data_IF_498615442565
#
_entry.id   IF_498615442565
#
_cell.length_a   1.000
_cell.length_b   1.000
_cell.length_c   1.000
_cell.angle_alpha   90.00
_cell.angle_beta   90.00
_cell.angle_gamma   90.00
#
_symmetry.space_group_name_H-M   'P 1'
#
loop_
_entity.id
_entity.type
_entity.pdbx_description
1 polymer ?
#
# COMPACT_ATOMS: atom_id res chain seq x y z
N UNK A 1 -26.60 5.25 9.88
CA UNK A 1 -25.79 4.06 9.43
C UNK A 1 -24.37 4.21 10.33
N UNK A 2 -24.28 2.95 11.05
CA UNK A 2 -23.11 3.02 12.15
C UNK A 2 -21.68 3.05 11.14
N UNK A 3 -20.65 4.11 11.04
CA UNK A 3 -19.56 4.78 10.23
C UNK A 3 -18.55 3.38 10.62
N UNK A 4 -18.29 2.49 11.38
CA UNK A 4 -17.63 1.69 11.75
C UNK A 4 -18.05 0.10 10.53
N UNK A 5 -19.44 0.39 10.12
CA UNK A 5 -19.83 -0.72 9.22
C UNK A 5 -19.40 -0.27 7.82
N UNK A 6 -19.03 0.78 7.29
CA UNK A 6 -19.62 0.96 6.15
C UNK A 6 -16.98 1.24 6.21
N UNK A 7 -16.94 1.13 6.44
CA UNK A 7 -15.37 1.53 6.44
C UNK A 7 -15.10 0.13 6.47
N UNK A 8 -15.52 -1.21 7.42
CA UNK A 8 -15.38 -2.68 7.33
C UNK A 8 -15.73 -3.04 5.95
N UNK A 9 -16.69 -2.67 5.77
CA UNK A 9 -17.54 -3.04 3.91
C UNK A 9 -16.31 -2.31 3.04
N UNK A 10 -15.77 -1.19 2.53
CA UNK A 10 -14.89 -0.80 2.00
C UNK A 10 -13.56 -1.66 2.24
N UNK A 11 -12.78 -1.86 3.20
CA UNK A 11 -11.78 -2.81 3.37
C UNK A 11 -12.07 -4.23 2.64
N UNK A 12 -12.79 -4.97 2.63
CA UNK A 12 -13.35 -6.20 2.21
C UNK A 12 -13.10 -6.13 0.56
N UNK A 13 -14.17 -4.98 0.18
CA UNK A 13 -14.18 -4.66 -1.06
C UNK A 13 -12.76 -4.29 -2.08
N UNK A 14 -11.84 -3.33 -1.55
CA UNK A 14 -10.65 -3.05 -1.72
C UNK A 14 -9.89 -4.33 -1.40
N UNK A 15 -10.09 -5.28 -0.83
CA UNK A 15 -9.24 -6.75 -0.62
C UNK A 15 -9.91 -7.55 -1.80
N UNK A 16 -11.21 -7.83 -2.03
CA UNK A 16 -11.87 -8.41 -3.26
C UNK A 16 -11.66 -7.92 -4.07
N UNK A 17 -11.50 -6.95 -4.88
CA UNK A 17 -11.39 -6.23 -5.76
C UNK A 17 -9.40 -6.46 -6.02
N UNK A 18 -8.54 -6.22 -5.26
CA UNK A 18 -7.17 -6.59 -5.48
C UNK A 18 -6.76 -8.16 -5.88
N UNK A 19 -7.58 -8.89 -4.97
CA UNK A 19 -7.33 -10.45 -5.31
C UNK A 19 -7.89 -11.08 -6.54
N UNK A 20 -8.99 -10.32 -7.14
CA UNK A 20 -9.31 -10.52 -8.59
C UNK A 20 -8.13 -9.93 -9.34
N UNK A 21 -8.53 -8.75 -9.58
CA UNK A 21 -6.79 -7.65 -10.44
C UNK A 21 -5.55 -9.46 -10.18
N UNK A 22 -5.35 -9.33 -9.08
CA UNK A 22 -4.09 -10.29 -8.99
C UNK A 22 -4.40 -11.71 -10.11
N UNK A 23 -5.40 -12.14 -9.78
CA UNK A 23 -5.79 -13.05 -10.61
C UNK A 23 -5.46 -13.05 -11.95
N UNK A 24 -6.14 -12.01 -12.26
CA UNK A 24 -6.05 -11.15 -13.83
C UNK A 24 -4.41 -11.49 -14.30
N UNK A 25 -3.72 -10.69 -13.28
CA UNK A 25 -2.25 -10.66 -13.89
C UNK A 25 -1.42 -11.64 -13.59
N UNK A 26 -1.91 -12.98 -13.32
CA UNK A 26 -1.33 -14.46 -13.77
C UNK A 26 -0.64 -14.59 -14.76
N UNK A 27 -1.34 -14.53 -15.73
CA UNK A 27 -1.23 -14.23 -17.29
C UNK A 27 -0.67 -13.53 -17.99
N UNK A 28 -0.06 -12.71 -17.08
CA UNK A 28 0.67 -11.64 -17.82
C UNK A 28 2.53 -12.03 -18.20
N UNK A 29 3.36 -11.76 -19.28
CA UNK A 29 4.94 -12.12 -19.42
C UNK A 29 5.44 -11.43 -18.38
N UNK A 30 5.21 -10.26 -17.88
CA UNK A 30 5.81 -10.24 -16.27
C UNK A 30 5.57 -10.31 -15.02
N UNK A 31 4.54 -11.56 -14.76
CA UNK A 31 3.92 -11.82 -13.76
C UNK A 31 4.77 -12.52 -12.56
N UNK A 32 5.96 -13.37 -12.78
CA UNK A 32 6.69 -13.79 -11.64
C UNK A 32 6.98 -12.96 -11.15
N UNK A 33 7.34 -11.60 -11.40
CA UNK A 33 8.35 -10.68 -10.30
C UNK A 33 6.28 -10.60 -9.43
N UNK A 34 5.49 -10.27 -10.14
CA UNK A 34 4.26 -9.79 -9.67
C UNK A 34 3.54 -10.75 -8.33
N UNK A 35 3.86 -12.10 -8.86
CA UNK A 35 3.39 -13.75 -8.47
C UNK A 35 4.16 -13.92 -7.42
N UNK A 36 5.73 -13.71 -7.22
CA UNK A 36 6.37 -13.80 -6.42
C UNK A 36 6.41 -12.65 -4.77
N UNK A 37 6.04 -11.73 -5.46
CA UNK A 37 5.87 -10.52 -4.38
C UNK A 37 4.40 -11.02 -4.05
N UNK A 38 3.47 -11.09 -4.68
CA UNK A 38 1.96 -11.05 -4.39
C UNK A 38 1.83 -12.44 -3.18
N UNK A 39 2.43 -13.41 -3.71
CA UNK A 39 2.95 -14.81 -2.87
C UNK A 39 3.45 -14.65 -1.74
N UNK A 40 4.68 -13.99 -1.66
CA UNK A 40 5.02 -13.30 -0.12
C UNK A 40 4.43 -12.45 0.60
N UNK A 41 3.75 -11.45 0.10
CA UNK A 41 3.23 -10.91 0.71
C UNK A 41 1.42 -11.98 1.15
N UNK A 42 1.20 -12.24 0.18
CA UNK A 42 -0.15 -13.39 0.59
C UNK A 42 0.61 -14.61 2.18
N UNK A 43 0.85 -15.10 1.91
CA UNK A 43 1.90 -15.64 2.94
C UNK A 43 2.31 -15.23 4.05
N UNK A 44 3.01 -14.02 4.00
CA UNK A 44 2.66 -13.02 4.86
C UNK A 44 1.55 -12.04 5.96
N UNK A 45 0.65 -11.93 5.04
CA UNK A 45 -0.71 -11.87 5.78
C UNK A 45 -1.65 -12.98 6.41
N UNK A 46 -1.04 -14.07 5.51
CA UNK A 46 -1.79 -15.40 6.72
C UNK A 46 -1.26 -15.77 7.33
N UNK A 47 0.27 -15.91 7.59
CA UNK A 47 0.59 -16.06 8.69
C UNK A 47 0.48 -15.06 10.05
N UNK A 48 0.04 -13.69 9.56
CA UNK A 48 0.02 -12.85 10.54
C UNK A 48 -1.60 -13.38 11.16
N UNK A 49 -2.64 -13.40 10.07
CA UNK A 49 -3.92 -13.62 10.76
C UNK A 49 -3.44 -15.25 12.10
N UNK A 50 -2.60 -16.43 11.41
CA UNK A 50 -2.35 -17.30 12.61
C UNK A 50 -1.70 -16.82 13.38
N UNK A 51 -1.26 -16.31 13.60
CA UNK A 51 -0.62 -15.98 14.79
C UNK A 51 -1.26 -15.12 15.56
N UNK A 52 -2.20 -14.57 15.17
CA UNK A 52 -3.19 -13.64 15.73
C UNK A 52 -4.21 -15.16 16.35
N UNK A 53 -4.86 -15.68 15.85
CA UNK A 53 -5.54 -17.07 16.56
C UNK A 53 -5.18 -17.54 17.22
N UNK A 54 -3.84 -18.07 17.15
CA UNK A 54 -2.76 -18.77 18.24
C UNK A 54 -2.17 -18.02 19.26
N UNK A 55 -2.65 -17.11 19.43
CA UNK A 55 -2.43 -16.21 20.40
C UNK A 55 -0.96 -15.67 20.55
N UNK A 56 -0.21 -16.28 19.29
CA UNK A 56 1.29 -15.52 19.65
C UNK A 56 1.92 -14.65 19.90
N UNK A 57 0.84 -13.55 20.05
CA UNK A 57 1.51 -12.36 21.09
C UNK A 57 1.46 -11.99 22.14
N UNK A 58 0.91 -13.32 22.64
CA UNK A 58 1.50 -13.50 24.75
C UNK A 58 2.56 -14.12 25.00
N UNK A 59 3.47 -14.76 23.59
CA UNK A 59 4.61 -15.16 24.06
C UNK A 59 5.51 -14.30 24.64
N UNK A 60 6.49 -14.97 25.86
CA UNK A 60 7.63 -13.98 26.24
C UNK A 60 8.63 -13.64 25.23
N UNK A 61 8.96 -14.22 24.02
CA UNK A 61 9.86 -13.48 23.39
C UNK A 61 9.50 -12.38 22.75
N UNK A 62 7.67 -12.46 22.35
CA UNK A 62 7.31 -10.72 21.48
C UNK A 62 7.79 -9.74 22.67
N UNK A 63 7.40 -10.03 23.87
CA UNK A 63 7.42 -9.34 25.18
C UNK A 63 8.75 -8.64 24.83
N UNK A 64 10.05 -9.02 24.98
CA UNK A 64 11.17 -8.59 24.91
C UNK A 64 11.49 -7.77 24.53
N UNK A 65 12.26 -6.72 25.42
CA UNK A 65 12.65 -5.60 24.62
C UNK A 65 13.70 -5.57 23.83
N UNK A 66 14.65 -6.62 23.50
CA UNK A 66 15.28 -6.16 22.37
C UNK A 66 14.43 -6.70 21.18
N UNK A 67 13.86 -7.57 21.12
CA UNK A 67 12.60 -7.93 20.24
C UNK A 67 11.64 -6.77 19.64
N UNK A 68 10.97 -5.97 20.79
CA UNK A 68 10.14 -4.85 20.03
C UNK A 68 11.22 -3.59 19.56
N UNK A 69 12.38 -3.51 20.09
CA UNK A 69 13.16 -2.14 19.46
C UNK A 69 13.69 -2.44 18.45
N UNK A 70 13.98 -3.78 17.93
CA UNK A 70 14.25 -4.43 16.38
C UNK A 70 13.43 -3.72 15.71
N UNK A 71 12.03 -4.30 15.72
CA UNK A 71 10.89 -4.14 15.13
C UNK A 71 10.17 -2.56 14.94
N UNK A 72 10.96 -1.75 16.28
CA UNK A 72 10.65 -0.43 16.32
C UNK A 72 11.37 0.45 15.25
N UNK A 73 12.43 -0.31 15.18
CA UNK A 73 13.33 0.30 14.04
C UNK A 73 13.19 -0.44 12.62
N UNK A 74 12.73 -1.41 12.61
CA UNK A 74 12.52 -1.75 11.03
C UNK A 74 11.25 -1.15 10.47
N UNK A 75 10.32 -0.34 11.59
CA UNK A 75 9.28 0.49 11.00
C UNK A 75 9.50 1.26 10.73
N UNK A 76 10.69 1.80 11.65
CA UNK A 76 11.26 3.18 10.71
C UNK A 76 12.00 2.81 9.51
N UNK A 77 12.41 2.09 8.98
CA UNK A 77 12.52 1.70 7.85
C UNK A 77 11.81 1.73 6.36
N UNK A 78 10.35 1.62 7.01
CA UNK A 78 9.55 0.83 5.86
C UNK A 78 9.29 2.02 4.65
N UNK A 79 10.28 3.30 4.67
CA UNK A 79 10.60 4.24 3.41
C UNK A 79 11.55 3.68 2.89
N UNK A 80 12.70 2.96 3.59
CA UNK A 80 13.73 2.75 2.72
C UNK A 80 13.34 1.13 1.70
N UNK A 81 12.62 0.39 2.96
CA UNK A 81 12.12 -0.96 2.18
C UNK A 81 10.92 -0.56 0.69
N UNK A 82 10.06 0.74 1.37
CA UNK A 82 9.48 0.78 -0.51
C UNK A 82 10.04 1.55 -1.21
N UNK A 83 11.36 1.89 -1.09
CA UNK A 83 12.41 2.40 -2.37
C UNK A 83 12.63 0.84 -2.88
N UNK A 84 13.36 0.26 -2.03
CA UNK A 84 14.30 -0.97 -2.68
C UNK A 84 13.39 -1.76 -3.43
N UNK A 85 11.79 -1.82 -3.00
CA UNK A 85 10.40 -2.86 -3.56
C UNK A 85 10.65 -1.72 -5.03
N UNK A 86 10.39 -0.72 -4.95
CA UNK A 86 10.27 0.17 -6.06
C UNK A 86 11.57 -0.23 -6.96
N UNK A 87 12.74 0.09 -6.69
CA UNK A 87 13.72 -0.25 -7.41
C UNK A 87 14.24 -1.61 -7.79
N UNK A 88 13.42 -2.42 -7.02
CA UNK A 88 13.67 -4.10 -7.54
C UNK A 88 12.85 -4.06 -8.70
N UNK A 89 11.47 -3.63 -8.29
CA UNK A 89 10.24 -3.80 -9.49
C UNK A 89 10.78 -3.32 -10.96
N UNK A 90 11.21 -2.24 -10.56
CA UNK A 90 12.11 -0.69 -12.13
C UNK A 90 13.18 -1.78 -12.87
N UNK A 91 14.45 -2.51 -12.30
CA UNK A 91 15.04 -3.56 -12.14
C UNK A 91 15.00 -4.63 -12.48
N UNK A 92 13.67 -5.25 -12.41
CA UNK A 92 13.48 -6.67 -12.60
C UNK A 92 14.59 -7.47 -11.64
N UNK A 93 14.74 -7.19 -10.60
CA UNK A 93 15.50 -8.23 -9.33
C UNK A 93 14.76 -8.82 -8.56
N UNK A 94 14.41 -9.94 -8.26
CA UNK A 94 13.79 -10.87 -7.31
C UNK A 94 14.15 -11.01 -6.17
N UNK A 95 15.72 -10.79 -6.24
CA UNK A 95 16.44 -10.89 -4.76
C UNK A 95 16.41 -9.71 -3.89
N UNK A 96 16.23 -8.40 -4.65
CA UNK A 96 15.84 -7.29 -3.94
C UNK A 96 14.43 -7.06 -3.48
N UNK A 97 13.51 -7.23 -4.39
CA UNK A 97 12.10 -7.32 -4.32
C UNK A 97 11.89 -8.32 -2.83
N UNK A 98 12.36 -9.74 -2.82
CA UNK A 98 11.95 -10.16 -2.23
C UNK A 98 12.64 -9.60 -0.47
N UNK A 99 13.76 -9.03 -0.28
CA UNK A 99 14.32 -8.54 0.92
C UNK A 99 13.51 -7.30 1.35
N UNK A 100 13.29 -6.42 0.27
CA UNK A 100 11.94 -5.25 0.88
C UNK A 100 10.98 -5.37 1.01
N UNK A 101 10.20 -6.72 0.27
CA UNK A 101 9.10 -7.30 1.06
C UNK A 101 9.45 -8.05 2.41
N UNK A 102 10.21 -8.71 3.14
CA UNK A 102 10.46 -9.05 3.92
C UNK A 102 10.42 -7.93 5.18
N UNK A 103 11.51 -6.84 4.68
CA UNK A 103 11.73 -5.99 5.65
C UNK A 103 10.49 -5.28 5.85
N UNK A 104 9.65 -4.27 4.65
CA UNK A 104 8.44 -4.04 4.67
C UNK A 104 7.24 -4.63 5.87
N UNK A 105 7.32 -6.27 5.35
CA UNK A 105 6.16 -7.45 6.19
C UNK A 105 6.92 -7.30 7.22
N UNK A 106 7.97 -7.10 7.84
CA UNK A 106 8.32 -7.21 9.14
C UNK A 106 8.06 -8.22 10.11
N UNK A 107 8.99 -8.92 8.66
CA UNK A 107 8.26 -10.72 9.53
C UNK A 107 6.64 -11.13 9.83
N UNK A 108 5.95 -10.96 8.96
CA UNK A 108 4.21 -11.55 9.06
C UNK A 108 3.79 -10.41 9.69
N UNK A 109 3.77 -8.99 9.81
CA UNK A 109 3.26 -8.10 10.19
C UNK A 109 3.32 -8.18 11.67
N UNK A 110 4.15 -8.59 12.50
CA UNK A 110 4.41 -8.76 13.99
C UNK A 110 4.32 -6.90 14.23
N UNK A 111 4.27 -5.82 13.42
CA UNK A 111 4.00 -4.36 13.92
C UNK A 111 2.79 -4.23 14.49
N UNK A 112 1.92 -4.94 13.58
CA UNK A 112 0.41 -4.35 14.27
C UNK A 112 0.25 -5.49 15.48
N UNK A 113 0.42 -6.66 15.61
CA UNK A 113 0.35 -7.71 16.83
C UNK A 113 0.95 -6.15 18.02
N UNK A 114 2.31 -5.70 17.63
CA UNK A 114 3.25 -4.71 18.71
C UNK A 114 2.01 -3.77 18.77
N UNK A 115 1.09 -2.99 18.01
CA UNK A 115 -0.07 -2.50 18.13
C UNK A 115 -1.40 -2.58 18.94
N UNK A 116 -1.36 -3.95 19.00
CA UNK A 116 -2.33 -4.47 19.81
C UNK A 116 -1.89 -4.53 21.46
N UNK A 117 -0.62 -5.06 21.18
CA UNK A 117 -0.25 -5.43 22.46
C UNK A 117 0.00 -3.54 23.24
N UNK A 118 0.97 -2.68 22.28
CA UNK A 118 0.93 -1.49 23.36
C UNK A 118 0.06 -0.20 23.20
N UNK A 119 -1.15 -0.07 22.28
CA UNK A 119 -2.26 0.43 22.33
C UNK A 119 -3.15 -0.21 23.69
N UNK A 120 -3.50 -1.25 24.01
CA UNK A 120 -4.22 -1.78 25.34
C UNK A 120 -5.43 -1.92 24.16
N UNK A 121 -5.48 -2.00 22.61
CA UNK A 121 -6.34 -1.95 21.70
C UNK A 121 -6.63 -3.55 20.94
N UNK A 122 -6.92 -4.60 22.36
CA UNK A 122 -6.97 -6.08 22.07
C UNK A 122 -8.07 -5.84 21.51
N UNK A 123 -8.92 -5.29 20.55
CA UNK A 123 -10.19 -5.72 19.55
C UNK A 123 -10.13 -7.29 20.60
N UNK A 124 -11.21 -7.60 21.59
CA UNK A 124 -11.71 -9.19 22.00
C UNK A 124 -12.31 -9.35 20.56
N UNK A 125 -12.84 -8.79 19.51
CA UNK A 125 -13.46 -9.32 18.36
C UNK A 125 -12.28 -9.20 17.01
N UNK A 126 -12.13 -10.98 16.77
CA UNK A 126 -11.46 -11.44 16.01
C UNK A 126 -11.68 -10.68 14.71
N UNK A 127 -12.83 -10.21 14.19
CA UNK A 127 -13.13 -9.53 12.57
C UNK A 127 -12.79 -8.37 12.88
N UNK A 128 -12.17 -7.40 14.14
CA UNK A 128 -11.61 -6.05 13.70
C UNK A 128 -10.15 -6.57 14.04
N UNK A 129 -9.47 -7.56 14.35
CA UNK A 129 -8.41 -7.64 14.26
C UNK A 129 -8.19 -7.91 12.96
N UNK A 130 -9.00 -8.65 11.72
CA UNK A 130 -8.72 -9.12 10.78
C UNK A 130 -9.00 -7.99 9.72
N UNK A 131 -9.91 -6.84 9.92
CA UNK A 131 -9.89 -5.70 9.24
C UNK A 131 -8.98 -4.63 9.47
N UNK A 132 -7.86 -4.94 10.91
CA UNK A 132 -6.80 -3.71 10.59
C UNK A 132 -6.08 -4.94 10.23
N UNK A 133 -5.36 -5.86 10.13
CA UNK A 133 -4.81 -6.89 9.24
C UNK A 133 -4.84 -6.59 7.50
N UNK A 134 -6.21 -6.53 7.41
CA UNK A 134 -6.37 -6.20 5.93
C UNK A 134 -5.87 -4.44 5.46
N UNK A 135 -6.16 -4.04 6.45
CA UNK A 135 -6.02 -2.48 5.97
C UNK A 135 -4.59 -2.20 5.99
N UNK A 136 -3.76 -2.83 6.87
CA UNK A 136 -2.46 -2.81 6.91
C UNK A 136 -1.85 -3.36 5.82
N UNK A 137 -2.68 -4.36 5.16
CA UNK A 137 -2.09 -5.21 3.92
C UNK A 137 -2.22 -4.28 2.55
N UNK A 138 -3.43 -3.99 2.63
CA UNK A 138 -3.84 -2.97 1.10
C UNK A 138 -3.06 -1.74 1.05
N UNK A 139 -2.88 -1.22 2.24
CA UNK A 139 -1.50 -0.18 2.78
C UNK A 139 -0.40 -0.13 2.54
N UNK A 140 0.30 -1.43 2.70
CA UNK A 140 1.41 -1.85 1.86
C UNK A 140 1.89 -2.28 0.97
N UNK A 141 0.74 -3.12 0.54
CA UNK A 141 1.11 -3.97 -0.97
C UNK A 141 0.04 -3.51 -2.27
N UNK A 142 -0.64 -3.15 -2.18
CA UNK A 142 -1.80 -2.63 -3.52
C UNK A 142 -1.00 -1.95 -3.94
N UNK A 143 -0.04 -0.86 -3.90
CA UNK A 143 0.02 0.20 -4.53
C UNK A 143 1.58 -0.24 -5.15
N UNK A 144 1.84 -1.45 -5.16
CA UNK A 144 2.68 -2.05 -5.69
C UNK A 144 2.57 -2.98 -6.55
N UNK A 145 1.92 -3.82 -6.46
CA UNK A 145 1.43 -5.19 -7.08
C UNK A 145 1.07 -4.92 -8.60
N UNK A 146 0.14 -3.64 -8.81
CA UNK A 146 -0.11 -3.45 -9.90
C UNK A 146 0.72 -2.45 -11.14
N UNK A 147 1.28 -1.91 -10.64
CA UNK A 147 2.61 -0.73 -11.32
C UNK A 147 3.45 -1.78 -12.86
N UNK A 148 3.35 -1.76 -13.68
CA UNK A 148 3.64 -1.98 -15.13
C UNK A 148 4.44 -1.32 -16.13
N UNK A 149 4.44 -0.02 -15.60
CA UNK A 149 5.43 1.03 -16.33
C UNK A 149 6.31 2.07 -15.68
N UNK A 150 7.66 2.36 -16.37
CA UNK A 150 8.33 2.70 -15.68
C UNK A 150 8.35 4.11 -14.98
N UNK A 151 7.75 5.20 -15.60
CA UNK A 151 7.57 6.08 -15.19
C UNK A 151 6.46 6.08 -13.58
N UNK A 152 5.50 5.47 -13.59
CA UNK A 152 4.57 5.09 -12.94
C UNK A 152 5.56 4.17 -11.54
N UNK A 153 6.09 3.92 -11.85
CA UNK A 153 6.82 2.70 -10.91
C UNK A 153 8.00 3.68 -10.00
N UNK A 154 8.38 4.95 -10.45
CA UNK A 154 9.31 5.66 -10.03
C UNK A 154 8.53 6.41 -8.86
N UNK A 155 7.31 7.13 -9.96
CA UNK A 155 6.50 8.39 -9.19
C UNK A 155 5.95 7.45 -7.77
N UNK A 156 5.45 6.27 -8.24
CA UNK A 156 4.71 5.24 -6.94
C UNK A 156 6.20 5.11 -5.60
N UNK A 157 7.12 4.97 -6.19
CA UNK A 157 7.96 4.46 -5.37
C UNK A 157 8.55 5.51 -4.42
N UNK A 158 8.98 6.90 -5.15
CA UNK A 158 8.83 8.23 -4.08
C UNK A 158 7.94 8.22 -3.47
N UNK A 159 6.60 8.41 -3.88
CA UNK A 159 5.49 8.74 -3.15
C UNK A 159 5.63 7.91 -1.71
N UNK A 160 5.75 6.49 -1.73
CA UNK A 160 5.68 5.28 -0.98
C UNK A 160 6.47 5.53 0.24
N UNK A 161 7.67 6.08 -0.32
CA UNK A 161 8.75 6.47 0.21
C UNK A 161 8.67 7.89 1.50
N UNK A 162 7.97 8.71 0.47
CA UNK A 162 7.70 9.71 1.24
C UNK A 162 6.66 9.80 2.49
N UNK A 163 4.95 8.83 2.04
CA UNK A 163 4.51 8.31 2.81
C UNK A 163 5.09 7.69 4.25
N UNK A 164 5.59 6.99 4.24
CA UNK A 164 6.28 5.74 5.11
C UNK A 164 7.26 6.92 6.03
N UNK A 165 8.08 7.68 5.63
CA UNK A 165 8.84 8.63 6.27
C UNK A 165 8.13 9.19 7.69
N UNK A 166 6.71 8.83 7.74
CA UNK A 166 5.92 9.09 9.35
C UNK A 166 6.36 8.31 10.50
N UNK A 167 6.41 6.77 9.73
CA UNK A 167 6.99 5.90 10.57
C UNK A 167 8.11 6.12 11.34
N UNK A 168 9.01 6.89 10.21
CA UNK A 168 10.31 7.30 11.10
C UNK A 168 10.08 7.95 12.08
N UNK A 169 9.59 9.03 11.94
CA UNK A 169 9.62 9.91 12.52
C UNK A 169 8.25 9.69 14.04
N UNK A 170 7.82 8.41 13.76
CA UNK A 170 7.13 7.69 15.04
C UNK A 170 8.05 7.85 15.99
N UNK A 171 8.82 6.36 15.21
CA UNK A 171 10.15 5.94 16.27
C UNK A 171 10.98 6.92 17.14
N UNK A 172 10.94 8.07 16.64
CA UNK A 172 12.05 9.40 17.00
C UNK A 172 11.52 10.11 17.94
N UNK A 173 10.10 10.37 18.05
CA UNK A 173 9.40 10.75 18.65
C UNK A 173 9.89 11.26 19.98
N UNK A 174 10.51 9.88 20.64
CA UNK A 174 10.66 9.92 22.09
C UNK A 174 12.02 10.21 22.26
N UNK A 175 12.80 10.52 21.15
CA UNK A 175 14.33 10.77 21.23
C UNK A 175 14.60 12.38 21.12
N UNK A 176 13.55 12.81 20.49
CA UNK A 176 13.94 14.31 19.89
C UNK A 176 12.72 15.14 20.87
N UNK A 177 13.40 16.42 20.86
CA UNK A 177 12.58 17.51 21.85
C UNK A 177 11.33 17.63 20.92
N UNK A 178 10.33 18.42 22.05
CA UNK A 178 8.96 18.49 21.16
C UNK A 178 8.99 19.58 20.39
N UNK A 179 9.93 20.23 20.24
CA UNK A 179 9.84 21.50 19.16
C UNK A 179 10.60 20.90 17.72
N UNK A 180 11.54 19.81 18.09
CA UNK A 180 11.89 19.33 16.69
C UNK A 180 11.41 18.04 16.28
N UNK A 181 10.69 17.77 16.97
CA UNK A 181 9.53 16.72 16.62
C UNK A 181 8.14 17.33 15.86
N UNK A 182 7.86 18.58 16.28
CA UNK A 182 6.94 19.37 15.73
C UNK A 182 7.55 19.50 14.12
N UNK A 183 8.33 20.14 14.28
CA UNK A 183 9.16 20.68 12.87
C UNK A 183 9.29 19.54 12.05
N UNK A 184 9.94 18.15 12.26
CA UNK A 184 10.06 17.35 11.32
C UNK A 184 8.45 16.74 11.00
N UNK A 185 7.64 16.61 11.74
CA UNK A 185 6.01 16.26 11.23
C UNK A 185 5.83 17.59 10.18
N UNK A 186 5.40 18.51 10.45
CA UNK A 186 5.52 20.04 9.59
C UNK A 186 6.52 19.74 8.05
N UNK A 187 7.79 18.90 7.80
CA UNK A 187 8.69 19.29 6.99
C UNK A 187 8.32 17.57 6.60
N UNK A 188 7.96 17.08 7.15
CA UNK A 188 7.08 15.56 6.43
C UNK A 188 5.88 16.06 5.71
N UNK A 189 4.92 16.73 6.16
CA UNK A 189 3.89 16.71 6.11
C UNK A 189 3.31 18.00 4.36
N UNK A 190 4.55 18.70 4.72
CA UNK A 190 4.41 20.06 3.40
C UNK A 190 5.11 19.24 2.01
N UNK A 191 6.18 17.95 2.13
CA UNK A 191 6.67 16.86 1.35
C UNK A 191 5.43 16.19 0.64
N UNK A 192 4.62 15.59 1.51
CA UNK A 192 3.41 15.07 1.12
C UNK A 192 2.48 15.71 0.23
N UNK A 193 2.34 17.19 0.99
CA UNK A 193 1.32 17.66 0.27
C UNK A 193 1.90 18.39 -1.37
N UNK A 194 3.08 18.69 -1.12
CA UNK A 194 4.04 18.74 -2.27
C UNK A 194 3.65 18.19 -3.55
N UNK A 195 4.22 17.13 -2.90
CA UNK A 195 4.10 15.37 -3.80
C UNK A 195 2.58 15.17 -4.04
N UNK A 196 1.43 15.36 -3.46
CA UNK A 196 0.32 15.27 -4.21
C UNK A 196 -0.29 16.12 -5.02
N UNK A 197 0.05 17.13 -4.81
CA UNK A 197 -0.26 18.63 -6.42
C UNK A 197 0.54 17.98 -7.61
N UNK A 198 2.12 17.77 -7.04
CA UNK A 198 3.04 17.38 -8.41
C UNK A 198 2.15 16.50 -8.78
N UNK A 199 1.98 15.49 -8.44
CA UNK A 199 1.05 14.14 -8.96
C UNK A 199 -0.20 14.57 -9.43
N UNK A 200 -1.04 15.30 -8.61
CA UNK A 200 -1.92 15.60 -9.60
C UNK A 200 -1.81 16.20 -10.86
N UNK A 201 -0.92 17.43 -10.86
CA UNK A 201 -0.25 18.04 -12.16
C UNK A 201 0.35 17.49 -13.37
N UNK A 202 1.27 16.31 -12.86
CA UNK A 202 1.63 15.42 -13.65
C UNK A 202 0.57 14.41 -14.51
N UNK A 203 -0.22 13.69 -13.81
CA UNK A 203 -1.47 13.10 -14.08
C UNK A 203 -2.53 14.28 -15.19
N UNK A 204 -2.64 15.28 -14.86
CA UNK A 204 -3.16 16.32 -15.47
C UNK A 204 -2.80 16.51 -16.96
N UNK A 205 -1.11 16.97 -16.99
CA UNK A 205 0.07 17.61 -18.10
C UNK A 205 0.63 16.50 -18.85
N UNK A 206 -0.10 14.88 -18.31
CA UNK A 206 0.96 13.58 -18.95
C UNK A 206 -0.16 12.91 -19.60
N UNK A 207 -0.83 12.84 -21.02
CA UNK A 207 -1.80 11.82 -21.33
C UNK A 207 -0.58 10.21 -20.73
N UNK A 208 0.29 10.16 -21.24
CA UNK A 208 1.32 8.92 -21.27
C UNK A 208 0.75 8.74 -19.97
N UNK A 209 1.38 9.59 -18.68
CA UNK A 209 0.73 9.27 -17.14
C UNK A 209 -0.26 8.80 -16.69
N UNK A 210 -1.28 9.51 -17.30
CA UNK A 210 -2.88 8.64 -16.96
C UNK A 210 -3.22 7.83 -17.71
N UNK A 211 -2.76 7.21 -18.33
CA UNK A 211 -3.41 5.88 -18.77
C UNK A 211 -2.35 4.84 -18.45
N UNK A 212 -1.05 5.47 -17.80
CA UNK A 212 -0.14 4.12 -17.13
C UNK A 212 -1.02 4.33 -15.07
N UNK A 213 -1.07 5.59 -14.67
CA UNK A 213 -2.23 5.50 -13.53
C UNK A 213 -3.01 4.65 -13.46
N UNK A 214 -3.75 4.86 -14.85
CA UNK A 214 -5.28 4.33 -14.91
C UNK A 214 -5.42 3.12 -15.16
N UNK A 215 -4.23 2.38 -15.48
CA UNK A 215 -3.60 0.89 -15.45
C UNK A 215 -3.44 0.42 -14.04
N UNK A 216 -3.38 1.10 -13.06
CA UNK A 216 -2.56 0.29 -12.14
C UNK A 216 -3.58 1.45 -10.69
N UNK A 217 -4.49 1.94 -11.33
CA UNK A 217 -5.65 2.87 -10.43
C UNK A 217 -6.01 1.71 -8.89
N UNK A 218 -6.62 0.73 -9.36
CA UNK A 218 -7.22 -0.08 -8.37
C UNK A 218 -5.79 -0.01 -6.90
N UNK A 219 -4.85 -0.85 -7.29
CA UNK A 219 -3.93 -0.44 -6.16
C UNK A 219 -3.92 0.46 -5.01
N UNK A 220 -4.05 2.01 -6.09
CA UNK A 220 -3.37 3.33 -5.58
C UNK A 220 -5.20 3.79 -5.15
N UNK A 221 -5.99 3.72 -5.28
CA UNK A 221 -7.42 3.89 -4.71
C UNK A 221 -7.40 2.77 -3.17
N UNK A 222 -7.38 2.01 -3.45
CA UNK A 222 -6.95 0.95 -1.83
C UNK A 222 -6.14 1.48 -1.33
N UNK A 223 -4.78 1.45 -1.35
CA UNK A 223 -3.73 2.22 -0.21
C UNK A 223 -4.75 3.69 0.39
N UNK A 224 -4.93 4.63 -0.95
CA UNK A 224 -5.66 5.73 -0.19
C UNK A 224 -6.88 5.95 0.09
N UNK A 225 -7.74 5.28 0.47
CA UNK A 225 -8.64 4.94 1.10
C UNK A 225 -8.40 3.89 2.35
N UNK A 226 -7.76 3.65 2.38
CA UNK A 226 -7.73 3.07 3.45
C UNK A 226 -6.41 3.83 4.55
N UNK A 227 -6.03 5.09 4.10
CA UNK A 227 -4.87 5.91 4.74
C UNK A 227 -5.74 7.00 5.30
N UNK A 228 -7.51 7.39 3.93
CA UNK A 228 -7.76 8.35 4.80
C UNK A 228 -8.86 8.84 5.91
N UNK A 229 -9.14 7.49 6.22
CA UNK A 229 -10.32 7.38 7.82
C UNK A 229 -8.63 7.14 8.45
N UNK A 230 -7.49 7.09 8.57
CA UNK A 230 -6.77 7.71 9.93
C UNK A 230 -6.28 8.74 10.03
N UNK A 231 -5.98 9.41 8.71
CA UNK A 231 -6.00 10.88 8.59
C UNK A 231 -6.85 11.56 9.39
N UNK A 232 -8.08 11.29 8.97
CA UNK A 232 -9.47 12.32 9.22
C UNK A 232 -9.73 11.96 10.50
N UNK A 233 -9.41 10.75 11.37
CA UNK A 233 -9.54 10.14 13.02
C UNK A 233 -8.77 10.50 13.59
N UNK A 234 -7.61 10.31 13.32
CA UNK A 234 -6.25 10.81 14.35
C UNK A 234 -5.66 11.85 13.89
N UNK A 235 -6.03 12.92 13.29
CA UNK A 235 -5.65 14.07 12.94
C UNK A 235 -4.30 14.20 11.92
N UNK A 236 -3.70 12.83 12.11
CA UNK A 236 -2.34 12.50 10.91
C UNK A 236 -1.17 13.26 12.18
N UNK A 237 -0.12 14.07 11.37
CA UNK A 237 1.35 14.49 12.43
C UNK A 237 0.90 15.98 12.09
N UNK A 238 -0.33 16.53 11.73
CA UNK A 238 -0.80 17.99 11.88
C UNK A 238 -1.12 18.36 13.23
N UNK A 239 -1.46 17.78 14.32
CA UNK A 239 -1.85 17.97 15.33
C UNK A 239 -0.70 18.06 16.64
N UNK A 240 -0.78 18.75 17.18
CA UNK A 240 0.00 18.88 18.90
C UNK A 240 -0.86 17.63 19.43
N UNK A 241 0.34 17.51 20.56
CA UNK A 241 -0.77 16.48 21.63
C UNK A 241 -1.63 17.08 22.23
N UNK A 242 -1.98 18.13 22.63
CA UNK A 242 -2.96 19.05 22.79
C UNK A 242 -4.39 18.91 21.85
N UNK A 243 -4.05 19.17 20.90
CA UNK A 243 -5.02 19.62 19.80
C UNK A 243 -5.60 18.09 19.20
N UNK A 244 -4.75 16.98 19.66
CA UNK A 244 -4.59 15.83 19.64
C UNK A 244 -5.79 14.86 20.36
N UNK A 245 -5.71 15.46 21.18
CA UNK A 245 -6.70 15.06 22.30
C UNK A 245 -8.29 15.36 22.28
N UNK A 246 -7.92 17.16 21.99
CA UNK A 246 -9.27 17.65 21.74
C UNK A 246 -9.69 16.95 20.58
N UNK A 247 -9.01 16.66 19.21
CA UNK A 247 -9.63 16.16 18.32
C UNK A 247 -10.35 14.71 18.11
N UNK A 248 -9.39 13.93 19.36
CA UNK A 248 -10.09 12.29 19.58
C UNK A 248 -11.58 12.46 20.33
N UNK A 249 -11.90 13.80 20.72
CA UNK A 249 -13.04 13.78 21.57
C UNK A 249 -14.06 14.57 20.36
N UNK A 250 -14.05 14.65 19.27
CA UNK A 250 -15.16 15.31 18.13
C UNK A 250 -15.59 13.93 17.65
N UNK A 251 -16.79 14.28 17.40
CA UNK A 251 -17.61 13.26 16.64
C UNK A 251 -17.14 13.73 15.28
N UNK A 252 -17.56 12.77 13.99
CA UNK A 252 -17.31 12.41 12.90
C UNK A 252 -17.80 14.10 12.35
N UNK A 253 -19.00 14.51 12.20
CA UNK A 253 -19.61 15.75 12.42
C UNK A 253 -18.88 16.78 12.25
N UNK A 254 -18.22 16.68 13.94
CA UNK A 254 -17.64 17.93 14.43
C UNK A 254 -16.55 18.17 13.34
N UNK A 255 -15.75 17.28 13.38
CA UNK A 255 -14.32 17.31 12.79
C UNK A 255 -14.67 17.95 11.50
N UNK A 256 -15.83 17.24 10.67
CA UNK A 256 -15.79 17.95 9.30
C UNK A 256 -16.28 19.43 9.47
N UNK A 257 -17.07 19.58 10.52
CA UNK A 257 -17.56 21.08 10.58
C UNK A 257 -16.31 22.08 11.10
N UNK A 258 -15.56 21.38 12.15
CA UNK A 258 -13.96 22.32 11.97
C UNK A 258 -13.03 22.15 10.93
N UNK A 259 -13.19 21.89 10.39
CA UNK A 259 -12.01 21.59 9.05
C UNK A 259 -12.66 22.80 7.86
N UNK A 260 -13.95 22.83 7.69
CA UNK A 260 -14.54 23.51 6.88
C UNK A 260 -14.71 24.79 7.69
N UNK A 261 -14.63 24.52 8.67
CA UNK A 261 -14.85 26.54 9.40
C UNK A 261 -13.15 26.80 9.01
N UNK A 262 -12.22 26.34 8.68
CA UNK A 262 -11.07 26.61 8.46
C UNK A 262 -9.87 25.83 9.55
N UNK A 263 -10.85 25.41 10.60
CA UNK A 263 -9.57 24.52 11.56
C UNK A 263 -8.41 23.82 10.73
N UNK A 264 -7.26 23.72 11.28
CA UNK A 264 -6.18 23.42 10.87
C UNK A 264 -6.28 22.54 9.44
N UNK A 265 -6.00 23.86 8.15
CA UNK A 265 -5.92 24.17 6.99
C UNK A 265 -5.16 23.26 6.32
N UNK A 266 -4.20 22.95 6.87
CA UNK A 266 -3.04 21.47 6.30
C UNK A 266 -3.66 20.26 5.85
N UNK A 267 -4.09 19.58 7.14
CA UNK A 267 -5.38 18.45 7.56
C UNK A 267 -6.13 18.32 6.57
N UNK A 268 -7.00 18.95 6.39
CA UNK A 268 -8.14 18.96 5.67
C UNK A 268 -7.75 19.74 4.19
N UNK A 269 -6.60 20.37 3.43
CA UNK A 269 -5.91 19.97 2.28
C UNK A 269 -5.27 18.69 2.46
N UNK A 270 -4.76 17.83 2.96
CA UNK A 270 -4.18 16.83 2.49
C UNK A 270 -5.87 15.15 2.08
N UNK A 271 -6.42 15.83 2.78
CA UNK A 271 -7.58 15.15 3.02
C UNK A 271 -8.56 15.02 1.59
N UNK A 272 -8.93 16.41 0.88
CA UNK A 272 -9.23 16.77 -0.42
C UNK A 272 -8.22 16.46 -1.34
N UNK A 273 -6.61 16.47 -1.43
CA UNK A 273 -5.98 15.65 -2.15
C UNK A 273 -6.09 14.38 -2.21
N UNK A 274 -6.37 13.78 -1.49
CA UNK A 274 -6.03 12.16 -1.52
C UNK A 274 -7.33 12.08 -1.81
N UNK A 275 -8.84 12.70 -1.37
CA UNK A 275 -10.33 12.22 -2.22
C UNK A 275 -9.77 12.42 -3.54
N UNK A 276 -9.26 13.63 -3.79
CA UNK A 276 -9.52 14.16 -5.04
C UNK A 276 -8.54 12.77 -6.23
N UNK A 277 -7.05 12.64 -5.59
CA UNK A 277 -6.45 11.22 -6.09
C UNK A 277 -7.29 10.32 -6.43
N UNK A 278 -8.25 9.74 -5.30
CA UNK A 278 -9.10 8.37 -5.45
C UNK A 278 -10.22 8.47 -6.51
N UNK A 279 -10.70 9.99 -6.84
CA UNK A 279 -11.53 9.95 -7.82
C UNK A 279 -10.89 9.70 -8.86
N UNK A 280 -9.80 10.59 -9.31
CA UNK A 280 -9.14 11.15 -10.36
C UNK A 280 -9.03 9.47 -11.09
N UNK A 281 -8.29 8.61 -9.94
CA UNK A 281 -7.78 7.46 -10.28
C UNK A 281 -8.81 6.47 -10.81
N UNK A 282 -10.19 6.69 -10.16
CA UNK A 282 -11.08 6.24 -10.25
C UNK A 282 -11.81 6.49 -11.49
N UNK A 283 -11.69 7.56 -11.85
CA UNK A 283 -12.44 8.03 -13.23
C UNK A 283 -11.58 7.81 -14.72
N UNK A 284 -10.10 7.65 -14.43
CA UNK A 284 -9.12 6.66 -15.28
C UNK A 284 -9.05 5.63 -15.74
N UNK A 285 -9.19 4.55 -14.50
CA UNK A 285 -9.54 3.73 -14.30
C UNK A 285 -11.02 3.50 -15.14
N UNK A 286 -12.08 3.91 -15.15
CA UNK A 286 -13.10 4.17 -16.31
C UNK A 286 -12.92 4.03 -17.42
N UNK A 287 -12.52 5.10 -17.89
CA UNK A 287 -11.85 5.68 -18.70
C UNK A 287 -11.53 4.44 -19.57
N UNK A 288 -10.73 4.18 -18.97
CA UNK A 288 -9.56 2.97 -19.77
C UNK A 288 -10.53 1.69 -19.87
N UNK A 289 -11.12 1.21 -18.81
CA UNK A 289 -12.19 0.37 -19.51
C UNK A 289 -12.96 0.59 -20.48
N UNK A 290 -13.54 1.96 -20.83
CA UNK A 290 -14.47 1.89 -22.15
C UNK A 290 -13.78 1.95 -23.22
N UNK A 291 -12.21 3.01 -23.19
CA UNK A 291 -12.15 3.16 -24.27
C UNK A 291 -11.22 1.43 -24.67
N UNK A 292 -11.21 0.39 -23.70
CA UNK A 292 -10.63 -0.48 -24.04
C UNK A 292 -11.99 -1.70 -24.67
N UNK A 293 -12.52 -1.69 -24.16
CA UNK A 293 -14.51 -2.27 -24.48
C UNK A 293 -14.09 -1.37 -26.32
N UNK A 294 -14.42 -0.26 -26.26
CA UNK A 294 -14.54 0.61 -27.34
C UNK A 294 -13.43 0.03 -28.77
N UNK A 295 -12.04 -0.77 -28.06
CA UNK A 295 -11.47 -1.32 -28.37
C UNK A 295 -10.76 -2.15 -29.54
N UNK A 296 -11.99 -3.72 -28.61
CA UNK A 296 -12.57 -4.86 -29.08
C UNK A 296 -13.75 -5.01 -29.25
N UNK A 297 -14.78 -3.95 -29.45
CA UNK A 297 -16.00 -3.92 -30.20
C UNK A 297 -15.96 -3.12 -31.23
N UNK A 298 -15.02 -2.65 -32.07
CA UNK A 298 -14.30 -2.32 -33.13
C UNK A 298 -12.62 -2.19 -33.68
N UNK A 299 -12.70 -3.29 -34.54
CA UNK A 299 -11.76 -3.62 -35.63
C UNK A 299 -10.31 -4.53 -35.46
N UNK A 300 -10.47 -5.55 -35.61
CA UNK A 300 -9.25 -6.64 -35.73
C UNK A 300 -7.97 -5.79 -35.52
N UNK A 301 -7.23 -5.45 -34.43
CA UNK A 301 -5.73 -4.81 -34.70
C UNK A 301 -4.83 -6.57 -34.94
N UNK A 302 -4.23 -6.74 -36.14
CA UNK A 302 -3.46 -7.35 -36.73
C UNK A 302 -2.52 -6.86 -35.69
N UNK A 303 -1.91 -8.05 -35.07
CA UNK A 303 -0.04 -7.33 -34.33
C UNK A 303 0.84 -7.33 -35.67
N UNK A 304 1.25 -5.78 -35.45
CA UNK A 304 2.41 -5.53 -36.48
C UNK A 304 3.82 -6.26 -35.39
N UNK A 305 4.19 -7.57 -35.93
CA UNK A 305 5.31 -7.91 -35.55
C UNK A 305 6.47 -7.06 -36.28
N UNK A 306 7.41 -6.58 -34.96
CA UNK A 306 8.58 -6.10 -35.37
C UNK A 306 9.22 -6.95 -36.54
N UNK A 307 9.77 -6.78 -37.70
CA UNK A 307 10.49 -7.48 -38.19
C UNK A 307 11.92 -7.86 -37.04
N UNK A 308 12.06 -8.46 -36.06
CA UNK A 308 13.12 -8.87 -35.82
C UNK A 308 14.08 -9.81 -36.43
N UNK A 309 14.99 -9.75 -37.07
CA UNK A 309 15.48 -10.51 -37.85
C UNK A 309 16.46 -11.57 -36.43
N UNK A 310 15.86 -12.83 -36.76
CA UNK A 310 16.25 -14.33 -36.34
C UNK A 310 17.48 -14.45 -36.95
N UNK A 311 18.99 -14.53 -36.51
CA UNK A 311 19.65 -15.77 -36.64
C UNK A 311 19.65 -16.91 -35.76
N UNK A 312 19.01 -18.02 -36.79
CA UNK A 312 18.95 -19.30 -35.54
C UNK A 312 20.14 -19.81 -35.01
N UNK A 313 19.74 -20.40 -33.92
CA UNK A 313 20.68 -21.17 -33.45
C UNK A 313 19.78 -21.87 -31.59
N UNK A 314 18.99 -22.78 -31.40
CA UNK A 314 19.45 -23.39 -29.85
C UNK A 314 17.97 -23.52 -29.58
N UNK A 315 16.97 -24.38 -30.17
CA UNK A 315 16.15 -25.07 -29.29
C UNK A 315 16.71 -25.98 -27.73
N UNK A 316 15.73 -25.10 -26.63
CA UNK A 316 15.95 -26.66 -25.66
C UNK A 316 15.62 -25.36 -24.36
N UNK A 317 14.11 -25.64 -23.60
CA UNK A 317 14.15 -25.73 -22.11
C UNK A 317 13.51 -24.66 -21.75
N UNK A 318 12.36 -23.97 -21.84
CA UNK A 318 11.59 -23.08 -20.87
C UNK A 318 10.74 -24.10 -20.27
N UNK A 319 10.92 -25.19 -19.88
CA UNK A 319 9.87 -26.10 -19.07
C UNK A 319 10.38 -26.02 -17.30
N UNK A 320 11.39 -25.66 -16.98
CA UNK A 320 12.28 -26.22 -15.67
C UNK A 320 12.43 -24.66 -14.85
N UNK A 321 12.04 -24.12 -15.03
CA UNK A 321 12.08 -22.56 -14.30
C UNK A 321 11.00 -22.08 -13.06
N UNK A 322 10.13 -22.92 -12.93
CA UNK A 322 9.25 -22.84 -12.17
C UNK A 322 9.93 -23.51 -10.68
N UNK A 323 10.19 -23.12 -9.11
CA UNK A 323 10.63 -23.38 -8.32
C UNK A 323 9.59 -24.31 -7.89
N UNK A 324 9.81 -25.97 -7.14
CA UNK A 324 9.59 -26.87 -6.81
C UNK A 324 8.01 -26.62 -6.04
N UNK A 325 8.36 -25.68 -4.78
CA UNK A 325 7.65 -24.89 -3.87
C UNK A 325 6.35 -24.41 -4.45
N UNK A 326 6.47 -23.22 -5.42
CA UNK A 326 5.21 -22.92 -6.18
C UNK A 326 4.44 -23.86 -7.46
N UNK A 327 5.11 -25.02 -7.71
CA UNK A 327 3.83 -26.32 -8.26
C UNK A 327 3.59 -27.26 -7.26
N UNK A 328 4.11 -26.90 -5.63
CA UNK A 328 3.33 -27.61 -4.91
C UNK A 328 1.74 -26.35 -4.24
N UNK A 329 2.22 -25.07 -4.11
CA UNK A 329 1.14 -24.57 -3.76
C UNK A 329 0.21 -24.37 -4.83
N UNK A 330 0.73 -24.12 -5.85
CA UNK A 330 -0.50 -24.35 -6.71
C UNK A 330 -1.22 -25.19 -7.23
N UNK A 331 -0.49 -26.94 -7.14
CA UNK A 331 -1.34 -28.34 -7.03
C UNK A 331 -1.94 -28.51 -6.34
N UNK A 332 -2.32 -27.78 -4.71
CA UNK A 332 -2.92 -27.97 -3.94
C UNK A 332 -4.46 -27.49 -3.94
N UNK A 333 -4.26 -26.16 -4.88
CA UNK A 333 -5.25 -24.89 -5.01
C UNK A 333 -6.02 -25.92 -5.92
N UNK A 334 -6.30 -26.53 -6.97
CA UNK A 334 -6.06 -27.14 -8.05
C UNK A 334 -7.84 -28.53 -7.66
N UNK A 335 -7.10 -28.84 -6.48
CA UNK A 335 -7.76 -30.01 -6.61
C UNK A 335 -8.66 -29.66 -4.78
#
# INVERSE_FOLDING_TARGET
MNDKYLIKTIVHISLAIVLLEMVGKISHPNSQYWIAGGALFLVSYTLCIVTDVFGLSSCSFVKHNFFRSTLSLMHGLDGLAALMIGLAIRFKSLTWLTIGLMIMTKFFLIHLLNRMILAKKKTDNFYDGLTQTTKSFLHHTASFLFLQHPNEIIITTVWRTISMTGHAALVLRDKLSHKSMHNCHWGLAYVRIAFQISLLWMCYASASLRSEFGASAVGHIAYMAVRLEPVFQQGSMYLDADEKQEWLLLTGSEKMRFLLSGGHPWLALELVLLSTLIVLFATLRVQLLINGEASTAGLSVTPEVPNVFFSSNGETGLQDSLPDALRWFFGTLAN
#
